data_IF_646020730024
#
_entry.id   IF_646020730024
#
_cell.length_a   1.000
_cell.length_b   1.000
_cell.length_c   1.000
_cell.angle_alpha   90.00
_cell.angle_beta   90.00
_cell.angle_gamma   90.00
#
_symmetry.space_group_name_H-M   'P 1'
#
loop_
_entity.id
_entity.type
_entity.pdbx_description
1 polymer ?
#
# COMPACT_ATOMS: atom_id res chain seq x y z
N UNK A 1 -17.92 -27.97 -34.25
CA UNK A 1 -16.78 -28.28 -34.38
C UNK A 1 -15.95 -27.18 -33.96
N UNK A 2 -15.56 -25.89 -34.30
CA UNK A 2 -15.50 -24.64 -33.84
C UNK A 2 -15.83 -24.24 -32.37
N UNK A 3 -17.35 -24.67 -32.32
CA UNK A 3 -17.86 -24.59 -31.20
C UNK A 3 -17.10 -25.45 -29.81
N UNK A 4 -16.84 -26.43 -30.23
CA UNK A 4 -15.80 -27.75 -29.14
C UNK A 4 -14.73 -27.36 -28.93
N UNK A 5 -14.34 -26.60 -29.93
CA UNK A 5 -12.67 -25.90 -29.77
C UNK A 5 -12.88 -24.50 -28.63
N UNK A 6 -14.02 -23.59 -29.34
CA UNK A 6 -13.69 -22.56 -28.20
C UNK A 6 -14.58 -22.99 -27.35
N UNK A 7 -15.85 -23.96 -26.57
CA UNK A 7 -15.86 -24.39 -25.07
C UNK A 7 -15.03 -25.19 -24.55
N UNK A 8 -13.89 -25.55 -24.98
CA UNK A 8 -12.95 -25.71 -24.28
C UNK A 8 -12.08 -24.80 -24.00
N UNK A 9 -11.49 -23.93 -24.73
CA UNK A 9 -10.93 -22.76 -24.57
C UNK A 9 -11.12 -22.26 -23.22
N UNK A 10 -12.60 -21.75 -23.09
CA UNK A 10 -13.36 -21.12 -22.79
C UNK A 10 -13.34 -21.92 -20.87
N UNK A 11 -13.30 -22.73 -21.02
CA UNK A 11 -13.14 -23.81 -20.02
C UNK A 11 -12.60 -23.68 -18.86
N UNK A 12 -11.14 -23.95 -20.24
CA UNK A 12 -9.65 -23.28 -19.66
C UNK A 12 -9.04 -22.17 -18.98
N UNK A 13 -9.97 -20.92 -19.80
CA UNK A 13 -9.96 -19.90 -19.37
C UNK A 13 -10.68 -19.04 -18.24
N UNK A 14 -11.92 -19.89 -17.90
CA UNK A 14 -12.52 -19.24 -17.14
C UNK A 14 -12.20 -18.72 -15.81
N UNK A 15 -11.07 -19.22 -15.14
CA UNK A 15 -10.45 -18.70 -13.85
C UNK A 15 -9.77 -17.34 -14.37
N UNK A 16 -9.59 -17.12 -15.71
CA UNK A 16 -8.70 -15.74 -15.89
C UNK A 16 -10.08 -14.58 -16.60
N UNK A 17 -10.78 -14.72 -17.04
CA UNK A 17 -11.84 -14.16 -17.68
C UNK A 17 -11.45 -12.17 -17.37
N UNK A 18 -11.26 -11.82 -16.11
CA UNK A 18 -11.60 -10.80 -15.69
C UNK A 18 -9.93 -9.89 -16.04
N UNK A 19 -9.28 -10.44 -16.75
CA UNK A 19 -7.65 -10.11 -17.02
C UNK A 19 -7.92 -9.71 -19.03
N UNK A 20 -8.15 -8.48 -19.26
CA UNK A 20 -7.87 -7.94 -20.62
C UNK A 20 -6.49 -8.64 -21.22
N UNK A 21 -5.54 -8.84 -20.68
CA UNK A 21 -4.71 -8.99 -21.58
C UNK A 21 -4.63 -10.94 -21.90
N UNK A 22 -5.57 -11.73 -21.18
CA UNK A 22 -6.17 -12.79 -21.36
C UNK A 22 -6.80 -13.18 -22.25
N UNK A 23 -7.98 -12.47 -22.62
CA UNK A 23 -8.93 -12.21 -23.64
C UNK A 23 -8.81 -12.38 -25.19
N UNK A 24 -7.23 -11.29 -25.42
CA UNK A 24 -6.62 -11.39 -26.20
C UNK A 24 -5.89 -12.55 -26.98
N UNK A 25 -5.08 -12.98 -25.63
CA UNK A 25 -4.59 -14.36 -26.08
C UNK A 25 -5.11 -15.43 -26.26
N UNK A 26 -6.17 -15.19 -25.55
CA UNK A 26 -7.56 -16.56 -25.87
C UNK A 26 -8.04 -16.66 -27.63
N UNK A 27 -8.08 -15.46 -27.70
CA UNK A 27 -8.65 -14.76 -29.19
C UNK A 27 -7.67 -15.77 -30.52
N UNK A 28 -5.96 -15.26 -29.93
CA UNK A 28 -5.23 -15.65 -31.27
C UNK A 28 -4.88 -17.05 -31.10
N UNK A 29 -5.01 -17.50 -29.73
CA UNK A 29 -4.75 -19.09 -29.60
C UNK A 29 -5.63 -19.78 -30.09
N UNK A 30 -6.80 -19.24 -30.06
CA UNK A 30 -8.26 -20.15 -31.05
C UNK A 30 -8.25 -19.92 -32.54
N UNK A 31 -7.78 -18.89 -33.10
CA UNK A 31 -7.21 -18.87 -34.43
C UNK A 31 -6.41 -19.62 -35.40
N UNK A 32 -5.27 -19.57 -34.01
CA UNK A 32 -4.25 -21.16 -34.58
C UNK A 32 -4.67 -22.68 -34.27
N UNK A 33 -5.39 -22.31 -33.60
CA UNK A 33 -5.89 -24.00 -33.04
C UNK A 33 -6.77 -24.27 -34.02
N UNK A 34 -7.55 -23.34 -34.57
CA UNK A 34 -8.58 -23.56 -35.42
C UNK A 34 -8.05 -24.15 -37.02
N UNK A 35 -6.99 -22.97 -36.93
CA UNK A 35 -6.05 -23.47 -38.41
C UNK A 35 -5.52 -24.64 -38.59
N UNK A 36 -5.09 -25.24 -37.33
CA UNK A 36 -4.66 -26.31 -37.29
C UNK A 36 -5.31 -27.39 -37.23
N UNK A 37 -6.45 -27.62 -37.06
CA UNK A 37 -7.43 -28.23 -36.85
C UNK A 37 -8.23 -28.60 -38.37
N UNK A 38 -8.47 -27.49 -39.20
CA UNK A 38 -8.32 -27.66 -40.55
C UNK A 38 -7.19 -28.26 -41.39
N UNK A 39 -5.97 -28.36 -41.25
CA UNK A 39 -5.02 -28.72 -41.80
C UNK A 39 -4.74 -30.30 -41.38
N UNK A 40 -5.53 -30.24 -40.34
CA UNK A 40 -5.25 -31.98 -40.14
C UNK A 40 -6.78 -32.75 -40.86
N UNK A 41 -7.67 -31.77 -41.04
CA UNK A 41 -8.43 -32.63 -41.54
C UNK A 41 -8.54 -32.69 -42.81
N UNK A 42 -7.40 -32.09 -43.41
CA UNK A 42 -6.99 -31.41 -44.89
C UNK A 42 -5.98 -32.61 -45.51
N UNK A 43 -5.28 -33.52 -44.36
CA UNK A 43 -4.55 -34.26 -44.16
C UNK A 43 -5.13 -35.69 -44.05
N UNK A 44 -6.39 -35.81 -44.12
CA UNK A 44 -7.35 -37.07 -44.20
C UNK A 44 -7.30 -37.85 -43.01
N UNK A 45 -7.46 -36.70 -41.61
CA UNK A 45 -7.59 -37.42 -40.37
C UNK A 45 -9.13 -37.18 -40.10
N UNK A 46 -9.63 -38.53 -39.35
CA UNK A 46 -10.94 -38.39 -38.96
C UNK A 46 -11.23 -37.01 -38.12
N UNK A 47 -12.52 -36.53 -37.69
CA UNK A 47 -13.20 -35.45 -36.83
C UNK A 47 -12.42 -35.32 -35.44
N UNK A 48 -12.52 -36.78 -34.68
CA UNK A 48 -11.71 -37.23 -33.25
C UNK A 48 -10.49 -36.96 -32.93
N UNK A 49 -9.95 -37.75 -34.16
CA UNK A 49 -8.51 -38.13 -34.30
C UNK A 49 -8.09 -36.10 -34.40
N UNK A 50 -8.71 -35.81 -35.32
CA UNK A 50 -8.23 -34.16 -35.65
C UNK A 50 -8.23 -33.26 -33.97
N UNK A 51 -9.37 -33.62 -33.59
CA UNK A 51 -9.47 -32.50 -32.38
C UNK A 51 -8.74 -33.13 -31.33
N UNK A 52 -8.58 -34.21 -31.18
CA UNK A 52 -7.54 -34.96 -29.57
C UNK A 52 -6.01 -34.36 -30.42
N UNK A 53 -5.46 -34.54 -31.33
CA UNK A 53 -4.20 -34.06 -32.18
C UNK A 53 -4.55 -32.21 -31.51
N UNK A 54 -5.06 -31.49 -31.93
CA UNK A 54 -5.02 -30.44 -31.92
C UNK A 54 -5.18 -29.86 -30.05
N UNK A 55 -5.87 -30.51 -29.65
CA UNK A 55 -6.00 -29.92 -27.63
C UNK A 55 -4.49 -30.32 -27.88
N UNK A 56 -3.76 -31.78 -27.96
CA UNK A 56 -2.77 -32.28 -27.33
C UNK A 56 -1.23 -31.21 -27.42
N UNK A 57 -1.55 -30.08 -28.41
CA UNK A 57 -0.52 -29.41 -28.88
C UNK A 57 -0.96 -28.09 -28.03
N UNK A 58 -1.63 -27.86 -27.38
CA UNK A 58 -1.89 -26.97 -26.48
C UNK A 58 -0.65 -27.34 -25.51
N UNK A 59 -0.99 -28.67 -25.16
CA UNK A 59 0.56 -28.80 -23.83
C UNK A 59 0.53 -28.06 -22.62
N UNK A 60 1.15 -27.51 -21.94
CA UNK A 60 1.12 -26.57 -20.13
C UNK A 60 1.12 -25.22 -20.59
N UNK A 61 0.18 -25.17 -21.77
CA UNK A 61 -0.31 -23.46 -21.96
C UNK A 61 -0.83 -23.15 -20.38
N UNK A 62 -1.94 -24.30 -20.08
CA UNK A 62 -2.70 -23.71 -18.71
C UNK A 62 -1.34 -23.57 -17.74
N UNK A 63 -0.49 -23.93 -17.48
CA UNK A 63 0.50 -23.48 -16.45
C UNK A 63 1.27 -22.30 -16.66
N UNK A 64 1.37 -22.50 -18.30
CA UNK A 64 2.02 -20.53 -18.55
C UNK A 64 1.04 -19.53 -18.37
N UNK A 65 -0.22 -19.79 -18.98
CA UNK A 65 -1.37 -18.86 -17.90
C UNK A 65 -1.49 -19.07 -16.93
N UNK A 66 -1.15 -19.52 -16.07
CA UNK A 66 -1.28 -19.37 -14.17
C UNK A 66 -0.25 -18.79 -14.33
N UNK A 67 1.05 -18.72 -14.31
CA UNK A 67 2.70 -18.68 -14.40
C UNK A 67 2.58 -17.18 -14.54
N UNK A 68 1.69 -16.68 -15.80
CA UNK A 68 1.90 -15.39 -16.35
C UNK A 68 0.98 -14.51 -15.45
N UNK A 69 -0.46 -15.25 -14.92
CA UNK A 69 -1.69 -14.56 -14.34
C UNK A 69 -0.96 -14.42 -12.78
N UNK A 70 -0.28 -15.09 -12.29
CA UNK A 70 0.26 -15.26 -10.64
C UNK A 70 1.37 -13.85 -11.12
N UNK A 71 2.46 -13.59 -11.81
CA UNK A 71 3.34 -12.52 -12.03
C UNK A 71 2.38 -11.47 -12.31
N UNK A 72 1.61 -11.34 -12.91
CA UNK A 72 0.41 -10.05 -13.15
C UNK A 72 -0.08 -9.92 -12.56
N UNK A 73 -0.18 -10.46 -11.46
CA UNK A 73 -1.05 -10.24 -10.01
C UNK A 73 -0.51 -9.57 -9.09
N UNK A 74 0.95 -10.07 -9.33
CA UNK A 74 2.10 -10.12 -8.34
C UNK A 74 2.60 -8.59 -9.00
N UNK A 75 2.97 -8.36 -9.67
CA UNK A 75 3.08 -6.77 -10.50
C UNK A 75 1.82 -5.81 -10.45
N UNK A 76 0.82 -6.15 -10.71
CA UNK A 76 -0.86 -5.08 -9.80
C UNK A 76 -0.54 -5.21 -8.71
N UNK A 77 -0.04 -5.74 -7.55
CA UNK A 77 0.49 -5.33 -6.38
C UNK A 77 1.38 -4.63 -6.11
N UNK A 78 2.45 -4.51 -6.90
CA UNK A 78 3.64 -4.08 -7.28
C UNK A 78 3.66 -2.73 -7.87
N UNK A 79 2.30 -2.17 -8.74
CA UNK A 79 1.92 -1.34 -9.15
C UNK A 79 1.07 -0.60 -8.60
N UNK A 80 1.79 0.29 -7.69
CA UNK A 80 1.37 1.23 -7.18
C UNK A 80 0.05 1.97 -7.09
N UNK A 81 -1.22 1.57 -6.17
CA UNK A 81 -2.10 2.27 -5.99
C UNK A 81 -2.32 3.44 -6.02
N UNK A 82 -2.81 4.06 -6.78
CA UNK A 82 -2.64 5.97 -7.05
C UNK A 82 -3.86 6.48 -6.58
N UNK A 83 -4.46 6.77 -5.80
CA UNK A 83 -5.36 7.76 -5.10
C UNK A 83 -5.20 9.23 -5.29
N UNK A 84 -4.09 9.28 -5.28
CA UNK A 84 -3.68 10.72 -5.24
C UNK A 84 -4.68 12.02 -6.20
N UNK A 85 -4.93 13.02 -5.48
CA UNK A 85 -6.25 13.99 -5.88
C UNK A 85 -7.73 13.58 -6.08
N UNK A 86 -8.13 12.45 -5.43
CA UNK A 86 -9.37 12.00 -5.06
C UNK A 86 -10.21 12.89 -3.82
N UNK A 87 -11.46 12.71 -4.55
CA UNK A 87 -12.54 12.91 -3.15
C UNK A 87 -12.68 11.59 -2.49
N UNK A 88 -11.95 11.65 -1.30
CA UNK A 88 -12.39 10.12 -0.55
C UNK A 88 -12.23 10.67 0.88
N UNK A 89 -13.18 11.73 1.11
CA UNK A 89 -13.77 12.06 2.83
C UNK A 89 -14.26 10.76 2.86
N UNK A 90 -14.26 10.69 4.18
CA UNK A 90 -15.18 9.45 4.70
C UNK A 90 -15.26 8.13 4.45
N UNK A 91 -14.30 8.23 3.41
CA UNK A 91 -14.08 6.11 2.84
C UNK A 91 -13.17 5.33 3.86
N UNK A 92 -13.90 4.35 3.81
CA UNK A 92 -13.47 2.79 4.45
C UNK A 92 -12.64 2.35 3.73
N UNK A 93 -10.92 2.48 4.56
CA UNK A 93 -9.55 1.65 4.31
C UNK A 93 -9.36 0.95 5.01
N UNK A 94 -10.33 0.53 6.56
CA UNK A 94 -9.59 -0.52 7.36
C UNK A 94 -9.29 -1.19 6.84
N UNK A 95 -8.09 -2.13 7.55
CA UNK A 95 -7.20 -3.63 7.32
C UNK A 95 -6.91 -3.59 5.45
N UNK A 96 -6.91 -2.73 4.72
CA UNK A 96 -6.32 -2.71 3.26
C UNK A 96 -4.88 -2.73 3.48
N UNK A 97 -4.75 -3.78 2.67
CA UNK A 97 -3.27 -4.20 2.01
C UNK A 97 -2.83 -3.30 1.27
N UNK A 98 -2.18 -2.47 1.04
CA UNK A 98 -1.80 -1.12 0.05
C UNK A 98 -0.25 -1.13 0.77
N UNK A 99 0.75 -1.58 0.02
CA UNK A 99 2.03 -1.08 0.11
C UNK A 99 2.49 -0.15 -1.61
N UNK A 100 3.45 1.28 -0.85
CA UNK A 100 3.59 1.73 -1.63
C UNK A 100 2.54 2.60 -2.08
N UNK A 101 1.33 2.88 -2.06
CA UNK A 101 0.11 3.48 -2.02
C UNK A 101 0.42 4.93 -2.05
N UNK A 102 -0.25 5.13 -2.98
CA UNK A 102 -0.18 6.99 -3.37
C UNK A 102 -1.54 7.76 -2.68
N UNK A 103 -1.77 8.37 -2.13
CA UNK A 103 -2.71 9.23 -1.65
C UNK A 103 -2.41 10.83 -1.56
N UNK A 104 -1.57 11.27 -2.36
CA UNK A 104 -1.04 12.69 -2.72
C UNK A 104 -2.18 13.67 -2.74
N UNK A 105 -2.09 14.81 -2.24
CA UNK A 105 -3.15 15.95 -2.81
C UNK A 105 -4.79 15.30 -2.21
N UNK A 106 -4.79 14.09 -1.83
CA UNK A 106 -6.64 13.71 -1.72
C UNK A 106 -7.06 14.36 -0.45
N UNK A 107 -8.27 14.40 -0.58
CA UNK A 107 -9.36 14.93 0.67
C UNK A 107 -9.58 13.37 1.56
N UNK A 108 -8.82 13.12 2.48
CA UNK A 108 -9.38 12.07 2.98
C UNK A 108 -9.90 12.45 4.67
N UNK A 109 -10.40 13.21 5.00
CA UNK A 109 -11.04 14.12 6.01
C UNK A 109 -11.85 12.68 6.33
N UNK A 110 -12.08 12.49 7.98
CA UNK A 110 -12.50 11.24 8.33
C UNK A 110 -11.91 10.16 7.49
N UNK A 111 -11.55 9.59 7.05
CA UNK A 111 -11.50 8.16 6.24
C UNK A 111 -10.29 7.20 7.34
N UNK A 112 -10.76 6.08 7.50
CA UNK A 112 -10.69 5.25 8.42
C UNK A 112 -9.68 4.05 7.65
N UNK A 113 -8.22 4.23 8.41
CA UNK A 113 -7.53 3.50 7.52
C UNK A 113 -6.85 2.82 9.00
N UNK A 114 -7.48 1.88 10.26
CA UNK A 114 -7.58 0.81 11.07
C UNK A 114 -6.77 0.28 10.58
N UNK A 115 -5.98 -0.47 11.47
CA UNK A 115 -5.46 -1.84 10.73
C UNK A 115 -5.15 -1.81 9.71
N UNK A 116 -4.83 -1.34 8.74
CA UNK A 116 -3.86 -1.17 7.58
C UNK A 116 -2.71 -1.47 7.43
N UNK A 117 -2.23 -2.41 6.49
CA UNK A 117 -0.76 -1.58 6.07
C UNK A 117 -0.56 -1.47 4.91
N UNK A 118 0.13 -0.37 5.46
CA UNK A 118 0.69 1.50 4.73
C UNK A 118 2.13 1.54 4.20
N UNK A 119 2.50 0.66 4.64
CA UNK A 119 3.73 0.89 4.81
C UNK A 119 4.56 1.63 3.50
N UNK A 120 5.61 2.56 3.16
CA UNK A 120 6.37 3.27 2.34
C UNK A 120 5.24 4.19 1.43
N UNK A 121 3.78 3.90 1.70
CA UNK A 121 3.23 4.64 1.39
C UNK A 121 3.09 6.63 1.22
N UNK A 122 2.55 7.01 0.36
CA UNK A 122 2.81 9.01 0.54
C UNK A 122 1.05 9.54 0.52
N UNK A 123 0.85 10.44 1.44
CA UNK A 123 -0.33 11.05 1.79
C UNK A 123 0.69 12.57 1.44
N UNK A 124 1.34 13.24 0.81
CA UNK A 124 1.76 14.71 0.47
C UNK A 124 0.71 15.77 0.64
N UNK A 125 0.66 16.58 1.54
CA UNK A 125 -0.31 18.06 0.80
C UNK A 125 -1.81 17.07 1.23
N UNK A 126 -1.93 16.27 1.75
CA UNK A 126 -3.47 15.53 1.46
C UNK A 126 -4.24 16.34 3.06
N UNK A 127 -5.58 15.94 2.58
CA UNK A 127 -5.93 16.69 3.92
C UNK A 127 -6.55 15.20 5.16
N UNK A 128 -6.02 15.27 5.98
CA UNK A 128 -5.77 13.57 6.90
C UNK A 128 -6.41 14.52 8.03
N UNK A 129 -7.50 15.45 8.32
CA UNK A 129 -8.44 15.78 9.15
C UNK A 129 -9.19 15.10 9.69
N UNK A 130 -9.13 14.37 11.09
CA UNK A 130 -9.80 13.26 12.07
C UNK A 130 -9.72 11.77 11.15
N UNK A 131 -8.48 11.71 10.39
CA UNK A 131 -8.57 10.13 9.88
C UNK A 131 -7.94 9.57 10.96
N UNK A 132 -8.09 8.30 10.95
CA UNK A 132 -8.14 6.87 11.63
C UNK A 132 -6.54 6.23 11.33
N UNK A 133 -5.83 6.23 12.32
CA UNK A 133 -4.66 4.90 12.06
C UNK A 133 -4.00 4.16 13.01
N UNK A 134 -5.87 4.28 13.41
CA UNK A 134 -5.01 3.14 14.92
C UNK A 134 -4.79 1.45 14.05
N UNK A 135 -3.99 1.16 15.02
CA UNK A 135 -3.16 -0.20 14.37
C UNK A 135 -2.67 -0.24 13.32
N UNK A 136 -2.35 0.73 12.77
CA UNK A 136 -2.07 0.59 10.95
C UNK A 136 -0.73 0.43 10.96
N UNK A 137 0.01 -0.10 9.82
CA UNK A 137 1.28 -0.03 9.85
C UNK A 137 2.26 1.34 8.61
N UNK A 138 2.54 2.11 9.22
CA UNK A 138 2.99 3.25 8.69
C UNK A 138 4.66 3.41 7.97
N UNK A 139 5.18 2.34 8.68
CA UNK A 139 6.32 2.57 8.15
C UNK A 139 7.09 3.02 6.85
N UNK A 140 8.06 4.05 7.12
CA UNK A 140 8.65 4.79 5.88
C UNK A 140 7.69 5.49 5.24
N UNK A 141 6.27 5.90 6.11
CA UNK A 141 5.25 6.58 4.92
C UNK A 141 6.01 7.97 4.90
N UNK A 142 5.35 8.39 3.95
CA UNK A 142 5.50 10.20 3.77
C UNK A 142 3.94 11.00 3.96
N UNK A 143 3.85 11.56 4.99
CA UNK A 143 3.31 11.89 5.41
C UNK A 143 2.97 13.54 5.64
N UNK A 144 4.37 14.02 5.00
CA UNK A 144 4.73 15.31 4.67
C UNK A 144 3.41 16.99 4.55
N UNK A 145 3.29 17.46 4.93
CA UNK A 145 2.85 19.07 4.48
C UNK A 145 1.06 19.03 4.79
N UNK A 146 0.97 17.42 5.73
CA UNK A 146 -0.83 17.44 5.39
C UNK A 146 -1.14 18.09 6.63
N UNK A 147 -2.35 18.14 6.53
CA UNK A 147 -3.30 18.71 7.46
C UNK A 147 -3.73 17.24 8.71
N UNK A 148 -3.09 16.97 9.72
CA UNK A 148 -3.79 15.92 10.96
C UNK A 148 -4.58 16.35 11.62
N UNK A 149 -4.98 17.73 12.14
CA UNK A 149 -5.80 17.90 13.17
C UNK A 149 -7.26 16.90 13.65
N UNK A 150 -6.81 16.44 14.72
CA UNK A 150 -7.99 15.10 15.19
C UNK A 150 -7.12 13.92 14.87
N UNK A 151 -6.72 13.42 14.06
CA UNK A 151 -6.15 12.01 13.68
C UNK A 151 -5.82 11.29 14.80
N UNK A 152 -6.01 10.21 14.84
CA UNK A 152 -5.71 8.86 15.27
C UNK A 152 -4.63 8.32 14.77
N UNK A 153 -3.88 7.98 15.80
CA UNK A 153 -2.15 7.29 15.43
C UNK A 153 -2.18 6.03 16.69
N UNK A 154 -2.80 5.75 17.41
CA UNK A 154 -3.18 4.62 18.81
C UNK A 154 -2.59 3.28 17.93
N UNK A 155 -1.25 2.95 18.58
CA UNK A 155 -0.82 1.25 18.58
C UNK A 155 -0.06 1.24 16.92
N UNK A 156 -0.27 2.84 16.45
CA UNK A 156 0.28 2.91 15.49
C UNK A 156 1.80 2.46 15.08
N UNK A 157 2.34 1.72 13.81
CA UNK A 157 4.23 1.43 13.65
C UNK A 157 4.33 2.75 12.80
N UNK A 158 5.21 3.61 13.59
CA UNK A 158 5.28 4.56 12.85
C UNK A 158 7.03 4.95 12.56
N UNK A 159 7.74 3.67 12.44
CA UNK A 159 9.13 3.25 12.10
C UNK A 159 9.11 4.31 10.79
N UNK A 160 10.57 5.45 10.87
CA UNK A 160 10.92 6.28 9.38
C UNK A 160 9.83 6.75 8.90
N UNK A 161 8.76 6.80 9.39
CA UNK A 161 7.17 8.14 8.90
C UNK A 161 7.97 9.48 8.85
N UNK A 162 7.63 10.36 7.89
CA UNK A 162 7.82 11.55 7.93
C UNK A 162 6.90 12.08 8.02
N UNK A 163 6.29 13.12 9.13
CA UNK A 163 5.48 14.42 9.69
C UNK A 163 5.84 15.85 9.08
N UNK A 164 7.03 15.76 8.07
CA UNK A 164 7.71 16.95 8.18
C UNK A 164 6.41 18.83 7.71
N UNK A 165 6.72 19.37 8.12
CA UNK A 165 5.70 20.12 7.42
C UNK A 165 4.12 20.14 7.60
N UNK A 166 4.11 19.10 8.54
CA UNK A 166 2.53 19.48 8.65
C UNK A 166 2.32 19.61 10.33
N UNK A 167 0.85 20.27 10.66
CA UNK A 167 0.59 20.58 11.84
C UNK A 167 -0.10 19.12 12.51
N UNK A 168 0.47 19.31 13.94
CA UNK A 168 0.36 17.81 14.95
C UNK A 168 -0.26 18.44 15.91
N UNK A 169 -0.46 19.52 16.06
CA UNK A 169 -0.66 20.07 17.25
C UNK A 169 -2.01 19.52 18.33
N UNK A 170 -1.65 18.55 18.87
CA UNK A 170 -2.87 18.47 20.38
C UNK A 170 -3.01 16.56 20.25
N UNK A 171 -1.97 16.22 18.92
CA UNK A 171 -1.95 14.75 18.92
C UNK A 171 -1.45 14.17 19.72
N UNK A 172 -1.33 12.70 20.01
CA UNK A 172 -0.93 12.09 20.85
C UNK A 172 -0.51 10.62 20.36
N UNK A 173 0.96 11.00 20.45
CA UNK A 173 2.13 9.70 20.37
C UNK A 173 2.23 8.97 21.59
N UNK A 174 1.81 9.13 22.86
CA UNK A 174 2.07 8.49 24.26
C UNK A 174 1.89 7.19 24.04
N UNK A 175 3.20 6.60 24.63
CA UNK A 175 3.85 5.53 24.97
C UNK A 175 3.69 4.56 23.58
N UNK A 176 4.00 5.14 22.16
CA UNK A 176 4.38 4.37 20.97
C UNK A 176 6.20 4.22 21.04
N UNK A 177 6.55 3.55 20.23
CA UNK A 177 8.04 3.44 20.11
C UNK A 177 8.16 4.09 18.45
N UNK A 178 8.58 4.60 18.28
CA UNK A 178 8.92 5.58 17.27
C UNK A 178 10.67 6.08 16.71
N UNK A 179 10.59 4.81 15.99
CA UNK A 179 12.15 4.76 15.38
C UNK A 179 12.77 5.45 14.46
N UNK A 180 13.27 6.49 14.09
CA UNK A 180 13.31 7.28 12.78
C UNK A 180 12.77 7.97 12.58
N UNK A 181 11.68 8.22 13.12
CA UNK A 181 10.51 9.57 12.98
C UNK A 181 11.08 10.79 12.61
N UNK A 182 10.07 11.18 11.79
CA UNK A 182 10.79 12.87 11.26
C UNK A 182 9.68 13.94 11.81
N UNK A 183 9.77 14.88 12.01
CA UNK A 183 8.86 15.78 12.97
C UNK A 183 9.60 17.09 12.23
N UNK A 184 10.43 17.27 11.35
CA UNK A 184 11.23 18.65 10.79
C UNK A 184 10.14 19.46 10.41
N UNK A 185 10.23 20.80 10.94
CA UNK A 185 9.33 22.18 10.48
C UNK A 185 7.82 21.35 10.81
N UNK A 186 7.38 20.79 11.54
CA UNK A 186 6.44 20.08 11.82
C UNK A 186 5.65 21.24 13.20
N UNK A 187 4.38 21.41 13.20
CA UNK A 187 3.82 22.33 14.23
C UNK A 187 3.42 20.93 15.43
N UNK A 188 4.58 20.89 16.59
CA UNK A 188 4.05 20.45 18.30
C UNK A 188 3.39 21.29 19.01
N UNK A 189 2.45 22.42 18.81
CA UNK A 189 1.92 22.51 20.06
C UNK A 189 0.80 21.79 20.64
N UNK A 190 1.50 21.20 22.15
CA UNK A 190 0.19 20.22 22.70
C UNK A 190 0.51 18.54 22.46
N UNK A 191 1.70 18.39 21.26
CA UNK A 191 1.66 17.47 20.93
C UNK A 191 2.19 16.61 22.23
N UNK A 192 1.50 15.36 22.43
CA UNK A 192 2.02 14.54 23.86
C UNK A 192 3.16 12.93 23.53
N UNK A 193 4.21 12.91 23.86
CA UNK A 193 4.95 12.32 23.75
C UNK A 193 5.35 11.31 24.83
N UNK A 194 4.26 11.42 25.80
CA UNK A 194 4.64 11.10 27.22
C UNK A 194 4.62 9.32 27.01
N UNK A 195 6.19 8.95 28.20
CA UNK A 195 6.45 7.48 28.22
C UNK A 195 6.70 7.14 26.55
N UNK A 196 6.98 7.55 25.95
CA UNK A 196 6.89 7.22 24.03
C UNK A 196 8.74 7.31 24.24
N UNK A 197 9.12 6.40 23.29
CA UNK A 197 10.85 5.97 22.71
C UNK A 197 10.61 6.06 21.85
N UNK A 198 11.70 6.64 21.66
CA UNK A 198 12.45 7.78 21.03
C UNK A 198 13.65 7.50 20.50
N UNK A 199 13.97 6.84 19.32
CA UNK A 199 15.51 6.41 18.63
C UNK A 199 15.57 7.26 17.69
N UNK A 200 16.23 7.78 16.92
CA UNK A 200 16.89 8.76 16.00
C UNK A 200 15.86 9.31 15.59
N UNK A 201 15.10 10.03 16.28
CA UNK A 201 14.13 11.01 15.89
C UNK A 201 14.37 12.08 15.97
N UNK A 202 13.97 12.91 14.41
CA UNK A 202 14.20 13.87 14.23
C UNK A 202 13.12 15.13 14.55
N UNK A 203 14.25 16.30 15.02
CA UNK A 203 13.19 17.55 15.56
C UNK A 203 14.28 18.80 14.87
N UNK A 204 13.82 19.68 13.49
CA UNK A 204 14.14 20.49 13.84
C UNK A 204 12.79 21.77 13.53
N UNK A 205 12.13 21.72 14.32
CA UNK A 205 11.10 22.37 14.64
C UNK A 205 11.09 22.80 16.58
N UNK A 206 10.14 23.89 16.44
CA UNK A 206 10.07 24.34 17.95
C UNK A 206 8.80 23.10 18.68
N UNK A 207 9.83 22.98 20.02
CA UNK A 207 9.74 21.65 20.74
C UNK A 207 8.82 22.01 22.06
N UNK A 208 9.01 23.54 22.67
CA UNK A 208 8.36 24.27 23.68
C UNK A 208 7.72 23.70 24.27
N UNK A 209 5.96 23.47 23.12
CA UNK A 209 4.52 23.43 23.79
C UNK A 209 4.62 21.88 23.91
N UNK A 210 5.72 20.91 23.35
CA UNK A 210 5.25 19.41 23.51
C UNK A 210 5.76 18.98 24.89
N UNK A 211 4.93 17.84 25.00
CA UNK A 211 5.09 17.19 26.26
C UNK A 211 5.83 15.84 25.79
N UNK A 212 6.84 15.65 26.76
CA UNK A 212 8.16 14.31 26.97
C UNK A 212 8.02 13.97 27.95
N UNK A 213 7.02 13.72 29.20
CA UNK A 213 7.05 13.42 30.82
C UNK A 213 6.89 11.89 30.28
N UNK A 214 8.02 11.13 30.80
CA UNK A 214 7.97 9.88 31.32
C UNK A 214 9.18 9.35 29.51
N UNK A 215 8.90 10.09 28.77
CA UNK A 215 9.42 9.50 27.17
C UNK A 215 11.15 9.14 27.78
N UNK A 216 11.11 8.37 26.91
CA UNK A 216 12.99 7.33 27.05
C UNK A 216 13.37 7.79 25.49
N UNK A 217 14.85 8.36 25.32
CA UNK A 217 15.17 8.90 23.96
C UNK A 217 16.95 8.74 24.41
N UNK A 218 17.56 8.64 22.67
CA UNK A 218 18.95 8.27 22.98
C UNK A 218 19.33 9.78 23.10
N UNK A 219 21.00 9.16 23.05
CA UNK A 219 21.61 11.13 23.55
C UNK A 219 21.50 12.02 22.42
N UNK A 220 21.10 11.73 21.34
CA UNK A 220 21.50 12.76 19.67
C UNK A 220 19.83 12.96 19.71
N UNK A 221 18.54 12.50 20.16
CA UNK A 221 17.21 13.14 20.35
C UNK A 221 17.27 14.21 21.10
N UNK A 222 17.84 13.54 22.32
CA UNK A 222 18.28 14.19 23.54
C UNK A 222 18.70 15.78 23.41
N UNK A 223 20.13 15.86 23.01
CA UNK A 223 21.14 16.59 22.49
C UNK A 223 19.94 17.99 22.08
N UNK A 224 19.05 17.18 20.44
CA UNK A 224 18.40 18.08 19.30
C UNK A 224 17.10 18.98 20.68
N UNK A 225 16.07 18.38 21.25
CA UNK A 225 14.98 18.43 21.74
C UNK A 225 15.58 19.84 22.40
N UNK A 226 16.84 19.23 23.71
CA UNK A 226 17.46 20.00 24.69
C UNK A 226 17.84 21.51 23.39
N UNK A 227 18.67 21.37 23.04
CA UNK A 227 18.78 22.48 21.77
C UNK A 227 17.78 23.38 21.53
N UNK A 228 16.87 23.04 21.45
CA UNK A 228 15.06 23.58 21.18
C UNK A 228 14.36 23.79 22.24
N UNK A 229 15.00 23.41 23.53
CA UNK A 229 14.56 23.97 24.78
C UNK A 229 13.30 23.67 25.38
N UNK A 230 13.22 22.25 24.61
CA UNK A 230 11.94 21.28 25.45
C UNK A 230 12.01 20.99 26.86
N UNK A 231 10.66 20.78 27.88
CA UNK A 231 10.63 20.45 28.85
C UNK A 231 11.35 19.12 28.93
N UNK A 232 12.04 18.68 29.73
CA UNK A 232 12.94 17.30 29.65
C UNK A 232 13.09 16.63 31.21
N UNK A 233 12.45 17.19 32.27
CA UNK A 233 12.61 16.92 33.65
C UNK A 233 12.22 15.47 33.82
N UNK A 234 12.13 14.89 33.34
CA UNK A 234 11.26 13.43 33.99
C UNK A 234 11.55 12.50 32.51
N UNK A 235 12.38 12.96 31.60
CA UNK A 235 13.05 11.72 30.84
C UNK A 235 13.95 10.94 31.15
N UNK A 236 14.40 9.42 30.18
CA UNK A 236 15.07 8.62 30.37
C UNK A 236 15.95 8.29 29.36
N UNK A 237 17.37 8.78 29.42
CA UNK A 237 18.42 8.65 28.27
C UNK A 237 19.07 7.31 28.33
N UNK A 238 18.67 6.78 26.69
CA UNK A 238 19.12 5.24 26.79
C UNK A 238 20.38 5.16 25.65
#
# INVERSE_FOLDING_TARGET
MSEKLRNHLDYIFTPYNDLMAVREIKEELFIDLQEKLNDLKNNGYDEDEAYNKTIESIGEVSEIVESITSKTRELQQLVGIDFSKSPLEDSDFKGVEIVNGKFNYSALKNADFSNSNLRDSSFKCSDLSNANFDGANLSGAKINKASLKGASFKDTILDNTDFSYSDLSGLCFDGQKLNGTIFDYSGLRGTSFKNAILRNVSFKTEVKKAIFDGATMDKLTYAILKGFKAKLDNVTII
#
